data_IF_335321700357
#
_entry.id   IF_335321700357
#
_cell.length_a   1.000
_cell.length_b   1.000
_cell.length_c   1.000
_cell.angle_alpha   90.00
_cell.angle_beta   90.00
_cell.angle_gamma   90.00
#
_symmetry.space_group_name_H-M   'P 1'
#
loop_
_entity.id
_entity.type
_entity.pdbx_description
1 polymer ?
#
# COMPACT_ATOMS: atom_id res chain seq x y z
N UNK A 1 -53.21 30.45 16.98
CA UNK A 1 -52.08 29.57 17.44
C UNK A 1 -52.83 28.48 18.31
N UNK A 2 -53.34 27.31 18.05
CA UNK A 2 -53.98 26.91 19.61
C UNK A 2 -52.72 25.62 20.41
N UNK A 3 -52.61 25.47 21.49
CA UNK A 3 -51.84 24.79 22.14
C UNK A 3 -51.47 23.61 21.34
N UNK A 4 -52.14 22.57 20.84
CA UNK A 4 -52.61 21.58 19.88
C UNK A 4 -50.86 21.59 19.02
N UNK A 5 -51.62 23.12 17.94
CA UNK A 5 -50.58 23.29 16.87
C UNK A 5 -49.00 23.36 16.90
N UNK A 6 -48.88 23.99 18.16
CA UNK A 6 -47.39 24.48 18.59
C UNK A 6 -46.88 22.90 19.32
N UNK A 7 -47.50 22.41 19.66
CA UNK A 7 -46.84 20.71 19.97
C UNK A 7 -46.40 19.88 18.69
N UNK A 8 -47.38 19.74 17.98
CA UNK A 8 -47.07 19.21 16.51
C UNK A 8 -45.69 19.40 15.99
N UNK A 9 -45.74 21.27 15.66
CA UNK A 9 -44.78 22.11 15.38
C UNK A 9 -43.50 21.71 16.15
N UNK A 10 -43.55 21.80 17.15
CA UNK A 10 -41.80 21.26 18.22
C UNK A 10 -41.64 19.41 17.67
N UNK A 11 -42.73 18.84 17.49
CA UNK A 11 -42.61 17.65 17.29
C UNK A 11 -41.23 17.14 16.81
N UNK A 12 -42.45 17.51 15.22
CA UNK A 12 -42.54 18.11 13.46
C UNK A 12 -40.69 18.45 13.80
N UNK A 13 -40.34 19.28 14.23
CA UNK A 13 -38.96 19.82 14.25
C UNK A 13 -37.93 19.10 15.20
N UNK A 14 -38.08 18.61 16.50
CA UNK A 14 -37.34 17.72 16.63
C UNK A 14 -37.17 16.34 16.24
N UNK A 15 -38.26 15.81 15.44
CA UNK A 15 -37.57 14.93 14.43
C UNK A 15 -37.31 14.48 13.14
N UNK A 16 -36.65 16.40 12.41
CA UNK A 16 -36.29 16.59 11.19
C UNK A 16 -35.42 16.61 11.79
N UNK A 17 -34.85 17.11 13.32
CA UNK A 17 -33.40 17.67 13.81
C UNK A 17 -32.85 15.95 13.78
N UNK A 18 -33.40 14.95 14.53
CA UNK A 18 -33.15 13.31 14.88
C UNK A 18 -32.46 12.71 13.38
N UNK A 19 -33.51 13.24 12.80
CA UNK A 19 -33.23 12.48 11.47
C UNK A 19 -31.99 13.24 10.55
N UNK A 20 -32.10 14.49 10.33
CA UNK A 20 -30.48 15.23 10.45
C UNK A 20 -29.48 14.94 10.75
N UNK A 21 -29.96 14.43 12.05
CA UNK A 21 -28.42 13.92 13.14
C UNK A 21 -27.58 12.62 12.58
N UNK A 22 -28.69 12.04 12.00
CA UNK A 22 -28.70 10.52 11.47
C UNK A 22 -28.04 10.75 10.27
N UNK A 23 -28.39 11.38 9.40
CA UNK A 23 -27.73 11.22 8.44
C UNK A 23 -26.22 11.80 8.38
N UNK A 24 -26.00 12.69 8.88
CA UNK A 24 -24.94 13.21 9.14
C UNK A 24 -23.88 12.39 9.94
N UNK A 25 -24.36 11.48 11.05
CA UNK A 25 -23.26 10.36 11.41
C UNK A 25 -23.52 9.22 10.54
N UNK A 26 -24.32 8.75 9.78
CA UNK A 26 -23.87 7.99 8.73
C UNK A 26 -23.10 8.59 7.65
N UNK A 27 -23.15 9.43 7.43
CA UNK A 27 -21.82 10.14 6.19
C UNK A 27 -20.29 9.81 6.73
N UNK A 28 -20.59 10.97 8.69
CA UNK A 28 -19.17 10.41 9.24
C UNK A 28 -18.62 8.95 8.57
N UNK A 29 -19.66 7.90 9.18
CA UNK A 29 -19.31 7.09 9.52
C UNK A 29 -18.50 6.17 7.57
N UNK A 30 -19.51 6.49 7.05
CA UNK A 30 -18.80 6.67 5.83
C UNK A 30 -17.31 7.04 5.52
N UNK A 31 -17.48 7.96 5.37
CA UNK A 31 -16.08 9.03 5.20
C UNK A 31 -15.15 8.65 5.98
N UNK A 32 -15.27 8.13 7.09
CA UNK A 32 -14.09 8.27 8.09
C UNK A 32 -13.18 7.03 8.05
N UNK A 33 -13.02 6.02 7.31
CA UNK A 33 -12.55 4.81 7.07
C UNK A 33 -11.04 5.87 5.99
N UNK A 34 -11.60 6.73 4.66
CA UNK A 34 -11.05 7.25 3.97
C UNK A 34 -10.32 8.42 4.67
N UNK A 35 -10.32 9.33 5.69
CA UNK A 35 -10.06 10.04 5.94
C UNK A 35 -8.97 9.99 7.18
N UNK A 36 -9.41 8.70 7.17
CA UNK A 36 -7.91 7.54 8.58
C UNK A 36 -6.71 7.82 7.65
N UNK A 37 -7.20 7.19 6.25
CA UNK A 37 -6.46 6.48 5.79
C UNK A 37 -4.99 8.12 4.99
N UNK A 38 -5.96 8.82 4.67
CA UNK A 38 -5.02 9.88 4.35
C UNK A 38 -4.35 10.65 5.14
N UNK A 39 -4.86 10.89 6.83
CA UNK A 39 -4.29 11.18 7.69
C UNK A 39 -3.06 10.20 8.04
N UNK A 40 -3.14 9.14 8.42
CA UNK A 40 -1.99 8.08 8.04
C UNK A 40 -0.98 8.21 7.27
N UNK A 41 -1.10 8.12 6.17
CA UNK A 41 -0.56 8.56 5.02
C UNK A 41 0.53 9.75 5.54
N UNK A 42 -0.08 11.16 5.52
CA UNK A 42 0.42 12.18 6.05
C UNK A 42 1.31 11.99 6.69
N UNK A 43 1.41 11.49 7.98
CA UNK A 43 2.06 11.04 9.06
C UNK A 43 3.24 10.44 8.99
N UNK A 44 3.07 9.14 8.10
CA UNK A 44 3.98 7.94 8.34
C UNK A 44 4.95 8.66 6.80
N UNK A 45 4.34 9.45 5.59
CA UNK A 45 5.10 9.98 4.65
C UNK A 45 6.17 10.95 4.89
N UNK A 46 6.35 11.81 6.29
CA UNK A 46 6.96 12.26 6.67
C UNK A 46 8.09 11.52 7.07
N UNK A 47 8.08 10.00 7.36
CA UNK A 47 9.62 9.55 7.79
C UNK A 47 9.83 8.55 6.35
N UNK A 48 9.44 8.96 5.64
CA UNK A 48 10.05 7.91 4.46
C UNK A 48 11.48 8.32 4.39
N UNK A 49 12.02 7.04 4.12
CA UNK A 49 13.59 6.91 3.92
C UNK A 49 13.73 6.44 2.30
N UNK A 50 14.19 6.74 1.23
CA UNK A 50 14.57 5.79 0.59
C UNK A 50 16.47 5.80 -0.01
N UNK A 51 16.83 4.79 -0.35
CA UNK A 51 17.92 4.80 -0.91
C UNK A 51 18.24 2.96 -1.82
N UNK A 52 18.90 3.62 -3.02
CA UNK A 52 19.06 3.08 -4.30
C UNK A 52 20.26 1.98 -4.22
N UNK A 53 19.97 0.59 -3.95
CA UNK A 53 20.67 -0.39 -3.98
C UNK A 53 20.76 -1.21 -5.26
N UNK A 54 22.05 -1.93 -5.37
CA UNK A 54 22.41 -2.83 -6.59
C UNK A 54 22.88 -4.50 -6.18
N UNK A 55 21.90 -5.02 -6.24
CA UNK A 55 22.24 -6.28 -5.65
C UNK A 55 22.06 -7.41 -6.76
N UNK A 56 22.98 -8.33 -7.02
CA UNK A 56 22.84 -9.72 -7.71
C UNK A 56 22.02 -10.52 -6.86
N UNK A 57 20.85 -11.57 -7.36
CA UNK A 57 19.70 -12.42 -6.75
C UNK A 57 20.02 -13.23 -7.87
N UNK A 58 19.63 -14.37 -7.03
CA UNK A 58 19.57 -15.70 -8.36
C UNK A 58 17.79 -15.55 -8.37
N UNK A 59 17.55 -16.30 -9.34
CA UNK A 59 15.82 -16.24 -9.77
C UNK A 59 15.27 -16.54 -8.33
N UNK A 60 15.25 -17.57 -7.97
CA UNK A 60 15.07 -17.84 -6.57
C UNK A 60 15.07 -16.92 -5.45
N UNK A 61 15.90 -16.10 -5.47
CA UNK A 61 16.07 -15.23 -4.39
C UNK A 61 14.75 -14.26 -5.14
N UNK A 62 14.51 -13.81 -6.02
CA UNK A 62 13.99 -12.63 -6.43
C UNK A 62 12.14 -13.37 -6.26
N UNK A 63 11.99 -14.56 -6.69
CA UNK A 63 11.00 -15.21 -6.39
C UNK A 63 10.39 -15.38 -5.21
N UNK A 64 11.13 -15.21 -3.86
CA UNK A 64 10.97 -15.64 -2.27
C UNK A 64 10.77 -14.15 -2.13
N UNK A 65 11.78 -13.07 -2.73
CA UNK A 65 11.20 -11.39 -2.67
C UNK A 65 10.03 -10.90 -2.78
N UNK A 66 9.08 -11.47 -4.23
CA UNK A 66 7.74 -11.53 -4.68
C UNK A 66 7.21 -11.91 -3.36
N UNK A 67 7.35 -12.59 -3.27
CA UNK A 67 6.29 -13.69 -2.15
C UNK A 67 6.54 -12.85 -0.83
N UNK A 68 7.35 -12.39 -0.74
CA UNK A 68 7.88 -12.23 1.03
C UNK A 68 7.08 -10.09 0.92
N UNK A 69 7.19 -9.99 -0.31
CA UNK A 69 6.43 -8.40 -0.50
C UNK A 69 4.61 -8.81 -0.51
N UNK A 70 4.92 -9.37 -1.71
CA UNK A 70 3.02 -9.90 -1.60
C UNK A 70 2.32 -10.30 -0.77
N UNK A 71 2.54 -11.69 0.04
CA UNK A 71 2.05 -11.86 1.10
C UNK A 71 2.28 -11.68 2.16
N UNK A 72 3.76 -11.06 2.64
CA UNK A 72 4.14 -11.44 3.87
C UNK A 72 3.74 -8.96 4.53
N UNK A 73 3.61 -8.48 3.39
CA UNK A 73 3.82 -7.22 3.63
C UNK A 73 2.59 -6.58 2.99
N UNK A 74 2.11 -7.16 1.86
CA UNK A 74 0.71 -6.28 1.43
C UNK A 74 -0.48 -6.17 2.02
N UNK A 75 -0.61 -7.32 2.32
CA UNK A 75 -1.71 -8.05 3.48
C UNK A 75 -1.69 -7.79 4.93
N UNK A 76 -0.56 -7.37 5.20
CA UNK A 76 -0.58 -7.01 6.95
C UNK A 76 -0.78 -5.57 6.95
N UNK A 77 -0.63 -4.93 5.88
CA UNK A 77 -0.96 -3.43 5.70
C UNK A 77 -2.35 -3.37 4.88
N UNK A 78 -3.04 -4.37 4.68
CA UNK A 78 -4.23 -4.30 3.90
C UNK A 78 -5.52 -3.84 5.31
N UNK A 79 -5.15 -2.66 5.48
CA UNK A 79 -6.26 -2.27 6.89
C UNK A 79 -6.54 -0.79 5.80
N UNK A 80 -8.30 -0.34 6.50
CA UNK A 80 -8.35 0.92 6.55
C UNK A 80 -7.56 1.77 6.71
N UNK A 81 -6.62 1.94 7.29
CA UNK A 81 -6.29 3.09 8.05
C UNK A 81 -4.17 2.97 7.35
N UNK A 82 -4.08 1.78 6.17
CA UNK A 82 -3.34 1.96 6.06
C UNK A 82 -3.04 1.43 4.37
N UNK A 83 -3.82 1.19 3.80
CA UNK A 83 -4.42 0.83 2.35
C UNK A 83 -3.95 1.52 1.78
N UNK A 84 -3.15 2.97 1.65
CA UNK A 84 -2.34 3.52 0.77
C UNK A 84 -0.90 2.73 0.87
N UNK A 85 -0.33 2.44 1.95
CA UNK A 85 0.58 1.62 2.21
C UNK A 85 0.54 0.39 1.78
N UNK A 86 -0.06 -0.47 1.61
CA UNK A 86 -0.29 -1.75 0.79
C UNK A 86 -0.25 -1.44 -0.42
N UNK A 87 -1.02 -0.80 -1.30
CA UNK A 87 -0.91 -0.11 -2.58
C UNK A 87 0.57 0.06 -3.04
N UNK A 88 1.24 1.08 -2.16
CA UNK A 88 2.97 1.61 -2.45
C UNK A 88 3.89 0.22 -2.78
N UNK A 89 3.70 -1.08 -1.74
CA UNK A 89 4.14 -2.27 -1.86
C UNK A 89 3.72 -3.28 -2.65
N UNK A 90 2.47 -3.24 -3.07
CA UNK A 90 1.94 -4.34 -4.10
C UNK A 90 2.69 -3.41 -5.37
N UNK A 91 2.51 -2.25 -5.90
CA UNK A 91 3.04 -1.79 -6.54
C UNK A 91 4.46 -2.21 -6.90
N UNK A 92 4.96 -2.08 -5.80
CA UNK A 92 6.83 -2.37 -5.81
C UNK A 92 7.34 -4.08 -5.66
N UNK A 93 6.10 -4.97 -5.27
CA UNK A 93 5.91 -6.65 -5.09
C UNK A 93 5.97 -6.54 -6.83
N UNK A 94 4.46 -5.85 -7.35
CA UNK A 94 4.48 -5.99 -8.89
C UNK A 94 5.70 -5.52 -9.85
N UNK A 95 6.82 -5.09 -9.50
CA UNK A 95 8.04 -4.91 -10.62
C UNK A 95 8.92 -6.02 -10.30
N UNK A 96 8.87 -6.78 -8.59
CA UNK A 96 9.45 -7.57 -8.95
C UNK A 96 9.07 -8.97 -8.95
N UNK A 97 7.55 -9.44 -9.04
CA UNK A 97 6.97 -10.00 -10.25
C UNK A 97 7.48 -10.09 -11.65
N UNK A 98 7.43 -9.05 -12.26
CA UNK A 98 7.81 -8.83 -13.52
C UNK A 98 9.33 -9.51 -13.52
N UNK A 99 10.22 -9.00 -12.82
CA UNK A 99 11.82 -9.96 -13.12
C UNK A 99 11.28 -11.24 -12.76
N UNK A 100 10.95 -12.02 -11.89
CA UNK A 100 10.52 -13.49 -11.81
C UNK A 100 10.30 -13.84 -12.99
N UNK A 101 9.27 -12.89 -13.41
CA UNK A 101 8.58 -13.81 -14.85
C UNK A 101 9.32 -13.43 -15.71
N UNK A 102 10.18 -12.28 -15.94
CA UNK A 102 11.13 -12.53 -16.85
C UNK A 102 12.49 -13.95 -16.77
N UNK A 103 13.24 -14.03 -15.17
CA UNK A 103 13.82 -14.89 -15.29
C UNK A 103 13.39 -16.53 -15.61
N UNK A 104 11.81 -16.58 -15.10
CA UNK A 104 11.11 -17.80 -15.62
C UNK A 104 10.97 -18.03 -17.06
N UNK A 105 10.91 -17.12 -17.71
CA UNK A 105 10.80 -17.85 -18.88
C UNK A 105 12.37 -17.84 -19.89
N UNK A 106 13.46 -17.09 -19.06
CA UNK A 106 14.40 -17.38 -20.07
C UNK A 106 15.78 -18.61 -18.86
N UNK A 107 15.02 -20.28 -18.78
CA UNK A 107 15.95 -20.77 -18.36
C UNK A 107 17.19 -20.98 -18.31
N UNK A 108 17.67 -20.54 -19.30
CA UNK A 108 19.30 -19.65 -19.52
C UNK A 108 20.19 -18.96 -18.39
N UNK A 109 18.92 -18.06 -18.07
CA UNK A 109 19.89 -16.74 -16.73
C UNK A 109 19.68 -17.92 -15.20
N UNK A 110 20.59 -17.98 -14.56
CA UNK A 110 20.40 -18.45 -13.36
C UNK A 110 20.78 -16.98 -11.92
N UNK A 111 21.28 -15.91 -12.24
CA UNK A 111 20.82 -15.07 -11.63
C UNK A 111 20.97 -13.82 -12.39
N UNK A 112 20.27 -12.42 -11.47
CA UNK A 112 20.60 -10.80 -12.41
C UNK A 112 21.11 -10.10 -11.30
N UNK A 113 21.84 -8.92 -12.34
CA UNK A 113 21.98 -7.52 -10.97
C UNK A 113 20.67 -6.84 -11.22
N UNK A 114 20.23 -6.68 -10.23
CA UNK A 114 19.16 -5.69 -9.85
C UNK A 114 19.04 -4.74 -9.24
N UNK A 115 18.79 -3.20 -9.70
CA UNK A 115 18.80 -2.07 -9.45
C UNK A 115 17.78 -1.65 -8.77
N UNK A 116 17.02 -1.54 -7.64
CA UNK A 116 16.08 -1.02 -7.08
C UNK A 116 16.11 -0.08 -5.59
N UNK A 117 14.65 0.84 -5.44
CA UNK A 117 14.83 1.40 -4.56
C UNK A 117 14.79 0.57 -3.18
N UNK A 118 15.51 0.83 -2.08
CA UNK A 118 14.57 0.23 -0.71
C UNK A 118 14.02 1.53 -0.12
N UNK A 119 12.52 1.25 0.08
CA UNK A 119 12.10 2.30 1.01
C UNK A 119 11.74 1.95 1.75
N UNK A 120 11.92 2.67 3.17
CA UNK A 120 11.31 3.16 4.77
C UNK A 120 10.75 3.53 5.22
N UNK A 121 9.97 3.22 6.08
CA UNK A 121 8.49 3.76 6.76
C UNK A 121 8.68 3.88 8.25
N UNK A 122 8.22 4.79 9.16
CA UNK A 122 8.19 4.52 10.42
C UNK A 122 6.19 4.37 10.94
N UNK A 123 6.14 3.11 11.03
CA UNK A 123 4.61 2.92 10.77
C UNK A 123 4.50 2.18 12.24
N UNK A 124 3.25 2.70 13.22
CA UNK A 124 3.37 2.59 14.78
C UNK A 124 4.90 2.57 15.59
N UNK A 125 6.02 3.42 15.26
CA UNK A 125 7.70 3.37 15.82
C UNK A 125 8.30 2.08 15.55
N UNK A 126 7.60 1.09 14.27
CA UNK A 126 8.15 -0.07 13.47
C UNK A 126 8.62 0.39 12.32
N UNK A 127 9.50 0.30 12.08
CA UNK A 127 10.15 0.46 10.12
C UNK A 127 9.56 -0.57 9.33
N UNK A 128 8.85 -0.43 8.46
CA UNK A 128 8.50 -0.94 7.42
C UNK A 128 9.81 -0.92 6.31
N UNK A 129 10.13 -1.97 5.69
CA UNK A 129 10.76 -2.25 4.35
C UNK A 129 10.13 -2.66 3.68
N UNK A 130 10.44 -2.01 2.41
CA UNK A 130 10.10 -2.94 1.18
C UNK A 130 10.82 -2.31 -0.12
N UNK A 131 11.19 -3.12 -1.26
CA UNK A 131 11.47 -3.02 -2.25
C UNK A 131 10.63 -2.23 -3.54
N UNK A 132 11.20 -1.40 -4.06
CA UNK A 132 10.57 -0.61 -5.11
C UNK A 132 11.27 0.25 -5.97
N UNK A 133 10.48 0.23 -7.73
CA UNK A 133 11.08 0.64 -8.53
C UNK A 133 12.12 -0.46 -8.97
N UNK A 134 12.15 -1.92 -9.28
CA UNK A 134 13.07 -2.39 -9.19
C UNK A 134 13.28 -2.41 -10.64
N UNK A 135 14.62 -2.99 -11.09
CA UNK A 135 14.90 -2.99 -12.56
C UNK A 135 16.20 -3.93 -12.63
N UNK A 136 16.22 -4.96 -13.32
CA UNK A 136 17.63 -5.95 -14.05
C UNK A 136 18.23 -5.09 -14.51
N UNK A 137 19.54 -4.96 -14.48
CA UNK A 137 20.76 -3.85 -15.24
C UNK A 137 21.22 -4.97 -16.00
N UNK A 138 21.66 -6.36 -15.13
CA UNK A 138 22.30 -7.33 -16.41
C UNK A 138 21.67 -8.76 -15.74
N UNK A 139 22.42 -9.99 -16.63
CA UNK A 139 21.93 -11.20 -16.00
C UNK A 139 22.84 -11.69 -16.46
N UNK A 140 23.17 -13.36 -15.54
CA UNK A 140 24.01 -13.80 -16.08
C UNK A 140 23.65 -15.46 -16.60
N UNK A 141 24.40 -16.15 -17.06
CA UNK A 141 24.60 -17.46 -17.80
C UNK A 141 25.69 -18.09 -17.97
N UNK A 142 25.41 -18.72 -18.66
CA UNK A 142 26.54 -20.12 -18.45
C UNK A 142 28.01 -18.90 -19.01
N UNK A 143 27.66 -18.33 -19.84
CA UNK A 143 28.52 -17.54 -21.15
C UNK A 143 28.86 -16.02 -20.15
N UNK A 144 28.30 -15.99 -19.12
CA UNK A 144 28.87 -14.52 -18.59
C UNK A 144 28.01 -13.38 -17.75
N UNK A 145 28.23 -12.61 -17.29
CA UNK A 145 27.20 -11.65 -17.70
C UNK A 145 26.79 -10.85 -18.98
N UNK A 146 25.76 -10.96 -19.38
CA UNK A 146 25.26 -9.85 -20.67
C UNK A 146 24.21 -8.20 -19.91
N UNK A 147 24.39 -7.43 -20.28
CA UNK A 147 23.79 -6.53 -20.26
C UNK A 147 22.57 -6.06 -21.08
N UNK A 148 21.09 -5.14 -20.20
CA UNK A 148 20.49 -5.85 -20.50
C UNK A 148 19.36 -4.19 -20.73
#
# INVERSE_FOLDING_TARGET
MSIIEVVERKKRLNTRLIFGLLVIGVFIAITFPTFGNELNKFFVQKTKKESTVTKTLTKDEIAQLHEQQLYGLTYKYDKWNTKWLSNEIRDGAYTVFKMDLFMSNQPEYDSAKIKFNVTKYKVDGKIVEFMSNSKITQVHSKSGWKDK
#
